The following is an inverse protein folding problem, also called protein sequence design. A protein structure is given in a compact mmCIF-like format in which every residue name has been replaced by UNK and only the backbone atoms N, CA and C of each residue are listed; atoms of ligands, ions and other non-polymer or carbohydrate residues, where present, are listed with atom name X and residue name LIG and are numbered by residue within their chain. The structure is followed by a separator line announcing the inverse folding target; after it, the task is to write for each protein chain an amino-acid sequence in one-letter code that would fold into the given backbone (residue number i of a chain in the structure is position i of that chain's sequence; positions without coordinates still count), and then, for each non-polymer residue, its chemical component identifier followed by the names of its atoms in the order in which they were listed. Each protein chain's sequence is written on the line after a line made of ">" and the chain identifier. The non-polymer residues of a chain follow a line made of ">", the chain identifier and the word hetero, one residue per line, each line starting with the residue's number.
data_IF_237291701067
#
_entry.id   IF_237291701067
#
_cell.length_a   1.000
_cell.length_b   1.000
_cell.length_c   1.000
_cell.angle_alpha   90.00
_cell.angle_beta   90.00
_cell.angle_gamma   90.00
#
_symmetry.space_group_name_H-M   'P 1'
#
loop_
_entity.id
_entity.type
_entity.pdbx_description
1 polymer ?
#
# COMPACT_ATOMS: atom_id res chain seq x y z
N UNK A 1 -0.66 -12.69 -0.70
CA UNK A 1 -0.02 -11.38 -1.26
C UNK A 1 1.49 -11.27 -0.28
N UNK A 2 2.50 -11.21 -0.26
CA UNK A 2 3.93 -11.61 0.95
C UNK A 2 3.83 -10.02 0.97
N UNK A 3 3.77 -8.73 0.80
CA UNK A 3 4.10 -7.55 0.83
C UNK A 3 4.39 -6.36 2.16
N UNK A 4 5.16 -6.55 2.49
CA UNK A 4 4.95 -5.65 3.83
C UNK A 4 4.02 -4.36 3.71
N UNK A 5 3.80 -3.96 2.92
CA UNK A 5 2.49 -3.00 2.43
C UNK A 5 1.46 -3.38 2.24
N UNK A 6 1.18 -4.65 2.15
CA UNK A 6 -0.17 -5.74 2.15
C UNK A 6 -0.65 -5.75 3.51
N UNK A 7 -2.05 -5.14 3.47
CA UNK A 7 -2.60 -5.38 5.03
C UNK A 7 -3.81 -5.48 4.96
N UNK A 8 -4.27 -6.75 3.98
CA UNK A 8 -4.76 -7.82 3.94
C UNK A 8 -6.31 -7.09 4.22
N UNK A 9 -7.73 -7.53 4.75
CA UNK A 9 -9.08 -6.82 4.74
C UNK A 9 -8.98 -5.83 5.81
N UNK A 10 -8.33 -4.78 5.56
CA UNK A 10 -8.75 -3.32 5.97
C UNK A 10 -9.79 -2.52 5.37
N UNK A 11 -10.61 -1.89 5.75
CA UNK A 11 -11.52 -1.56 5.43
C UNK A 11 -10.97 -0.16 4.35
N UNK A 12 -11.97 0.60 4.12
CA UNK A 12 -11.07 2.32 3.45
C UNK A 12 -10.98 3.12 4.57
N UNK A 13 -11.98 3.19 5.38
CA UNK A 13 -11.60 3.97 6.20
C UNK A 13 -10.83 3.37 7.19
N UNK A 14 -10.53 2.67 7.85
CA UNK A 14 -9.04 2.14 8.43
C UNK A 14 -8.21 2.75 8.03
N UNK A 15 -8.36 2.31 6.46
CA UNK A 15 -7.13 2.77 5.70
C UNK A 15 -6.70 4.11 5.65
N UNK A 16 -7.96 5.36 5.37
CA UNK A 16 -8.22 6.42 5.32
C UNK A 16 -7.58 6.85 7.38
N UNK A 17 -8.02 6.55 8.09
CA UNK A 17 -7.71 7.06 9.36
C UNK A 17 -5.74 6.76 9.51
N UNK A 18 -5.25 5.25 8.79
CA UNK A 18 -4.18 4.73 9.51
C UNK A 18 -3.31 6.07 8.56
N UNK A 19 -3.39 5.97 7.20
CA UNK A 19 -2.82 7.28 6.47
C UNK A 19 -2.97 8.59 7.15
N UNK A 20 -3.90 8.97 7.32
CA UNK A 20 -3.83 10.19 8.02
C UNK A 20 -3.25 10.22 9.17
N UNK A 21 -2.85 9.66 10.31
CA UNK A 21 -2.27 9.32 11.22
C UNK A 21 -0.94 9.63 11.11
N UNK A 22 -0.33 8.63 9.60
CA UNK A 22 1.26 9.25 9.21
C UNK A 22 1.16 10.68 8.81
N UNK A 23 0.17 11.17 8.12
CA UNK A 23 0.09 12.98 7.36
C UNK A 23 1.24 13.01 6.52
N UNK A 24 1.66 12.03 5.98
CA UNK A 24 3.03 12.04 5.06
C UNK A 24 2.61 12.24 4.01
N UNK A 25 2.36 13.14 2.63
CA UNK A 25 2.43 12.91 1.31
C UNK A 25 2.80 11.96 0.41
N UNK A 26 2.52 10.91 -0.24
CA UNK A 26 3.10 9.79 -0.52
C UNK A 26 2.73 8.65 0.60
N UNK A 27 2.37 8.71 1.00
CA UNK A 27 2.23 7.20 2.05
C UNK A 27 1.36 6.27 1.19
N UNK A 28 1.88 5.45 1.61
CA UNK A 28 0.96 4.39 0.53
C UNK A 28 0.81 2.88 1.30
N UNK A 29 -0.44 2.39 1.24
CA UNK A 29 -0.30 0.52 1.48
C UNK A 29 -0.74 -0.19 0.61
N UNK A 30 -0.89 -1.11 0.49
CA UNK A 30 -1.98 -2.22 -0.27
C UNK A 30 -2.76 -2.80 0.55
N UNK A 31 -4.43 -2.41 0.21
CA UNK A 31 -5.19 -3.65 1.06
C UNK A 31 -6.66 -4.65 -0.59
N UNK A 32 -6.97 -5.53 0.16
CA UNK A 32 -8.08 -6.01 -0.71
C UNK A 32 -8.87 -5.47 -0.86
N UNK A 33 -9.69 -5.44 -2.30
CA UNK A 33 -11.06 -4.49 -2.39
C UNK A 33 -12.10 -5.20 -1.71
N UNK A 34 -12.39 -3.73 -1.70
CA UNK A 34 -14.21 -4.30 -0.82
C UNK A 34 -15.33 -5.24 -1.60
N UNK A 35 -15.06 -4.55 -2.91
CA UNK A 35 -15.94 -4.48 -3.69
C UNK A 35 -15.84 -5.45 -4.91
N UNK A 36 -14.37 -5.92 -5.26
CA UNK A 36 -14.28 -6.98 -6.25
C UNK A 36 -13.45 -7.91 -5.73
N UNK A 37 -13.67 -8.90 -5.71
CA UNK A 37 -13.22 -9.65 -4.85
C UNK A 37 -11.74 -10.20 -6.12
N UNK A 38 -10.99 -10.88 -5.31
CA UNK A 38 -9.74 -11.05 -5.74
C UNK A 38 -8.59 -9.88 -6.33
N UNK A 39 -9.39 -8.38 -6.36
CA UNK A 39 -8.52 -7.43 -7.04
C UNK A 39 -8.40 -6.60 -5.68
N UNK A 40 -7.19 -5.77 -5.39
CA UNK A 40 -6.62 -4.99 -4.64
C UNK A 40 -6.52 -3.29 -4.60
N UNK A 41 -6.22 -2.83 -3.96
CA UNK A 41 -6.62 -1.20 -3.97
C UNK A 41 -4.93 -0.88 -3.04
N UNK A 42 -4.51 0.12 -4.46
CA UNK A 42 -3.14 1.11 -3.70
C UNK A 42 -3.83 2.26 -3.28
N UNK A 43 -3.82 2.29 -2.05
CA UNK A 43 -4.01 4.04 -1.51
C UNK A 43 -3.33 4.86 -1.23
N UNK A 44 -3.02 6.07 -1.62
CA UNK A 44 -2.25 7.09 -1.39
C UNK A 44 -2.74 7.91 -0.90
N UNK A 45 -1.60 8.69 0.07
CA UNK A 45 -2.43 10.16 0.89
C UNK A 45 -1.65 11.08 0.09
N UNK A 46 -2.25 12.41 -0.10
CA UNK A 46 -2.09 13.57 -0.78
C UNK A 46 -2.86 14.03 -0.56
N UNK A 47 -2.58 15.42 -0.03
CA UNK A 47 -3.01 16.75 0.85
C UNK A 47 -4.17 16.28 1.07
N UNK A 48 -4.11 15.21 2.73
CA UNK A 48 -5.24 15.12 3.26
C UNK A 48 -6.63 13.60 2.57
N UNK A 49 -6.21 13.82 1.27
CA UNK A 49 -7.02 12.91 0.34
C UNK A 49 -6.34 11.60 0.49
N UNK A 50 -7.17 10.26 0.47
CA UNK A 50 -6.49 9.08 -0.27
C UNK A 50 -7.31 8.50 -1.45
N UNK A 51 -6.13 8.83 -2.16
CA UNK A 51 -6.59 8.45 -3.61
C UNK A 51 -6.36 7.06 -3.76
N UNK A 52 -7.28 5.73 -4.22
CA UNK A 52 -7.68 4.33 -4.45
C UNK A 52 -7.32 4.36 -5.69
N UNK A 53 -6.44 3.20 -6.14
CA UNK A 53 -5.64 2.79 -7.56
C UNK A 53 -6.78 1.32 -7.24
N UNK A 54 -7.32 0.69 -8.00
CA UNK A 54 -7.67 -0.67 -8.36
C UNK A 54 -6.60 -1.02 -8.71
N UNK A 55 -5.92 -2.08 -8.18
CA UNK A 55 -4.62 -3.36 -8.93
C UNK A 55 -5.10 -4.83 -9.11
N UNK A 56 -5.27 -5.15 -9.98
CA UNK A 56 -4.84 -6.19 -10.51
C UNK A 56 -4.22 -7.37 -11.17
N UNK A 57 -4.53 -8.67 -11.34
CA UNK A 57 -3.73 -9.77 -11.64
C UNK A 57 -4.41 -9.95 -12.77
N UNK A 58 -4.04 -9.98 -14.28
CA UNK A 58 -4.83 -10.88 -15.18
C UNK A 58 -3.34 -11.70 -15.94
N UNK A 59 -3.52 -12.90 -16.01
CA UNK A 59 -2.23 -13.62 -17.00
C UNK A 59 -1.19 -13.41 -16.28
N UNK A 60 -0.99 -13.39 -14.99
CA UNK A 60 0.17 -13.48 -14.52
C UNK A 60 0.64 -11.86 -14.72
N UNK A 61 -0.14 -10.97 -14.99
CA UNK A 61 0.67 -9.64 -14.92
C UNK A 61 -0.51 -8.37 -14.03
N UNK A 62 0.31 -7.81 -13.64
CA UNK A 62 -0.09 -6.88 -13.39
C UNK A 62 -0.13 -5.50 -13.64
N UNK A 63 -1.39 -4.93 -13.50
CA UNK A 63 -1.91 -3.52 -13.96
C UNK A 63 -2.88 -3.26 -13.06
N UNK A 64 -2.48 -1.31 -12.68
CA UNK A 64 -2.95 -0.10 -12.20
C UNK A 64 -4.09 0.30 -13.14
N UNK A 65 -5.13 0.80 -12.62
CA UNK A 65 -6.32 1.78 -12.94
C UNK A 65 -5.99 3.05 -12.53
N UNK A 66 -5.05 4.07 -13.68
CA UNK A 66 -4.94 4.93 -13.60
C UNK A 66 -5.89 5.64 -14.30
N UNK A 67 -5.44 7.30 -14.48
CA UNK A 67 -6.32 8.17 -15.58
C UNK A 67 -7.37 7.78 -16.44
N UNK A 68 -8.23 7.98 -16.56
CA UNK A 68 -9.08 7.43 -17.99
C UNK A 68 -8.37 8.10 -18.99
N UNK A 69 -7.92 7.52 -20.16
CA UNK A 69 -7.44 8.20 -20.81
C UNK A 69 -5.95 7.78 -21.42
N UNK A 70 -5.62 7.29 -20.46
CA UNK A 70 -4.12 6.90 -19.68
C UNK A 70 -3.66 5.11 -20.46
N UNK A 71 -2.63 4.89 -21.25
CA UNK A 71 -2.41 3.58 -21.82
C UNK A 71 -2.37 2.51 -20.59
N UNK A 72 -2.97 1.09 -20.84
CA UNK A 72 -2.46 0.49 -19.37
C UNK A 72 -1.10 0.17 -19.51
N UNK A 73 -0.55 -0.16 -18.27
CA UNK A 73 0.73 -0.77 -18.18
C UNK A 73 0.77 -2.26 -17.29
N UNK A 74 1.62 -2.95 -18.10
CA UNK A 74 1.66 -4.14 -17.03
C UNK A 74 2.69 -4.33 -17.20
N UNK A 75 2.87 -5.56 -15.44
CA UNK A 75 4.02 -5.52 -15.10
C UNK A 75 3.74 -7.06 -14.70
N UNK A 76 5.14 -7.85 -14.58
CA UNK A 76 5.79 -8.97 -14.19
C UNK A 76 5.30 -9.43 -12.78
N UNK A 77 5.33 -8.26 -11.73
CA UNK A 77 4.99 -8.44 -10.79
C UNK A 77 4.25 -7.32 -9.97
N UNK A 78 4.36 -7.34 -8.87
CA UNK A 78 3.83 -5.95 -8.02
C UNK A 78 5.01 -5.58 -7.64
N UNK A 79 6.12 -6.04 -6.84
CA UNK A 79 7.04 -5.28 -6.51
C UNK A 79 7.46 -4.36 -8.07
N UNK A 80 7.55 -4.84 -9.39
CA UNK A 80 8.28 -3.67 -10.28
C UNK A 80 7.30 -2.83 -10.56
N UNK A 81 5.82 -2.83 -10.26
CA UNK A 81 4.84 -2.05 -10.49
C UNK A 81 5.19 -0.94 -9.38
N UNK A 82 5.21 -1.22 -7.98
CA UNK A 82 5.47 -0.60 -7.42
C UNK A 82 6.68 0.59 -7.47
N UNK A 83 7.90 0.19 -7.84
CA UNK A 83 8.86 0.58 -7.98
C UNK A 83 9.18 1.92 -9.16
N UNK A 84 7.86 1.35 -10.11
CA UNK A 84 7.99 2.17 -11.22
C UNK A 84 7.43 3.48 -10.92
N UNK A 85 6.06 3.04 -10.00
CA UNK A 85 5.31 4.20 -9.31
C UNK A 85 6.20 5.04 -8.13
N UNK A 86 7.21 4.85 -7.81
CA UNK A 86 8.15 5.43 -7.07
C UNK A 86 8.09 7.01 -7.81
N UNK A 87 8.52 6.70 -9.11
CA UNK A 87 8.73 7.71 -10.00
C UNK A 87 7.93 8.61 -10.07
N UNK A 88 8.12 10.13 -10.38
CA UNK A 88 6.67 11.10 -10.51
C UNK A 88 6.05 10.67 -12.28
N UNK A 89 5.43 11.57 -12.03
CA UNK A 89 4.75 11.50 -13.61
C UNK A 89 4.57 10.37 -14.10
N UNK A 90 4.07 9.28 -13.55
CA UNK A 90 3.76 7.40 -13.89
C UNK A 90 1.95 7.97 -13.95
N UNK A 91 1.12 8.59 -13.41
CA UNK A 91 0.19 8.21 -14.04
C UNK A 91 -0.45 8.17 -12.58
N UNK A 92 0.00 8.29 -10.92
CA UNK A 92 -0.46 8.21 -9.77
C UNK A 92 -0.44 9.76 -9.68
N UNK A 93 -1.17 10.47 -8.56
CA UNK A 93 -1.76 11.95 -8.21
C UNK A 93 -0.44 12.41 -7.52
N UNK A 94 0.67 11.16 -7.07
CA UNK A 94 1.74 11.75 -6.23
C UNK A 94 2.44 10.39 -6.49
N UNK A 95 4.29 10.52 -6.22
CA UNK A 95 4.71 9.27 -6.48
C UNK A 95 4.54 8.30 -4.98
N UNK A 96 4.32 7.22 -4.99
CA UNK A 96 5.17 6.51 -3.82
C UNK A 96 6.39 6.75 -3.30
N UNK A 97 6.08 7.37 -1.87
CA UNK A 97 7.49 7.82 -0.98
C UNK A 97 7.48 6.94 0.08
N UNK A 98 6.52 7.37 0.51
CA UNK A 98 6.71 6.57 2.16
C UNK A 98 5.77 5.00 2.65
N UNK A 99 6.57 3.71 2.34
CA UNK A 99 5.32 2.84 2.27
C UNK A 99 4.92 2.38 3.73
N UNK A 100 3.68 2.06 4.26
CA UNK A 100 3.19 2.27 5.38
C UNK A 100 3.34 0.27 5.76
N UNK A 101 4.04 0.17 6.51
CA UNK A 101 4.33 -1.10 6.80
C UNK A 101 3.11 -2.36 7.25
N UNK A 102 2.91 -2.89 7.19
CA UNK A 102 2.11 -3.93 8.50
C UNK A 102 2.51 -4.43 9.33
N UNK A 103 2.18 -4.21 10.91
CA UNK A 103 2.60 -5.01 12.07
C UNK A 103 2.83 -6.01 12.21
N UNK A 104 1.88 -6.67 11.13
CA UNK A 104 1.73 -8.27 11.05
C UNK A 104 2.94 -8.70 10.00
N UNK A 105 3.44 -9.22 10.23
CA UNK A 105 4.72 -9.63 9.77
C UNK A 105 4.12 -11.13 9.32
N UNK A 106 4.39 -11.82 8.34
CA UNK A 106 3.54 -12.65 7.77
C UNK A 106 4.31 -13.83 7.74
N UNK A 107 5.52 -13.97 9.43
CA UNK A 107 6.51 -14.87 9.25
C UNK A 107 5.69 -15.73 10.58
N UNK A 108 6.02 -16.84 10.95
CA UNK A 108 4.70 -17.46 11.93
C UNK A 108 5.24 -17.47 13.02
N UNK A 109 6.36 -16.88 13.81
CA UNK A 109 6.86 -16.26 15.53
C UNK A 109 6.09 -15.53 15.60
N UNK A 110 4.94 -15.57 16.46
CA UNK A 110 3.93 -14.43 16.99
C UNK A 110 4.88 -13.55 17.88
N UNK A 111 5.80 -14.56 18.73
CA UNK A 111 6.71 -14.05 19.74
C UNK A 111 7.50 -12.78 19.73
N UNK A 112 8.24 -13.25 18.29
CA UNK A 112 9.19 -12.69 17.88
C UNK A 112 8.48 -10.76 17.05
N UNK A 113 7.30 -11.45 16.47
CA UNK A 113 6.17 -9.89 15.98
C UNK A 113 5.97 -9.20 17.58
N UNK A 114 5.35 -9.57 18.77
CA UNK A 114 5.13 -8.93 19.69
C UNK A 114 6.73 -8.06 20.01
N UNK A 115 7.49 -9.02 20.45
CA UNK A 115 9.10 -8.20 20.69
C UNK A 115 9.33 -6.76 19.68
N UNK A 116 9.03 -6.91 18.20
CA UNK A 116 9.45 -5.92 17.25
C UNK A 116 8.46 -4.86 17.26
N UNK A 117 7.06 -5.16 17.78
CA UNK A 117 6.41 -4.12 18.13
C UNK A 117 6.90 -3.05 19.22
N UNK A 118 7.13 -3.73 20.21
CA UNK A 118 7.73 -3.04 21.48
C UNK A 118 8.71 -2.30 21.16
N UNK A 119 9.90 -2.73 20.49
CA UNK A 119 10.67 -2.21 20.20
C UNK A 119 10.17 -0.98 19.76
N UNK A 120 9.60 -1.09 18.03
CA UNK A 120 9.08 0.22 17.49
C UNK A 120 8.93 1.03 18.18
N UNK A 121 7.72 0.69 19.28
CA UNK A 121 7.01 1.68 19.90
C UNK A 121 7.70 2.59 20.92
N UNK A 122 8.94 2.08 21.65
CA UNK A 122 10.24 2.11 22.63
C UNK A 122 10.85 3.11 21.85
N UNK A 123 11.18 3.26 20.57
CA UNK A 123 11.85 3.92 19.81
C UNK A 123 11.24 5.12 19.24
N UNK A 124 9.88 4.85 19.07
CA UNK A 124 9.47 6.08 18.58
C UNK A 124 9.12 6.52 19.97
N UNK A 125 8.75 6.54 21.16
CA UNK A 125 8.99 7.21 22.47
C UNK A 125 10.20 8.04 22.57
N UNK A 126 11.41 7.73 22.06
CA UNK A 126 12.33 8.11 22.18
C UNK A 126 13.36 7.64 23.58
N UNK A 127 12.93 5.99 24.07
CA UNK A 127 13.16 5.33 25.14
C UNK A 127 14.59 4.48 25.14
#
# INVERSE_FOLDING_TARGET
>A
MKLPVYHGRISREETEDLLASIGKDGSYLIRDSETVPGAYCLCVLNQTFVHTYRVSETSGKWLVQTLKGVVPRYFSSIEKLLVTYEKPGQGLVVPLLHPVKTNKIQNQNEGEIYLQEEREYMEMLGI
#
